data_IF_106767865641
#
_entry.id   IF_106767865641
#
_cell.length_a   1.000
_cell.length_b   1.000
_cell.length_c   1.000
_cell.angle_alpha   90.00
_cell.angle_beta   90.00
_cell.angle_gamma   90.00
#
_symmetry.space_group_name_H-M   'P 1'
#
loop_
_entity.id
_entity.type
_entity.pdbx_description
1 polymer ?
#
# COMPACT_ATOMS: atom_id res chain seq x y z
N UNK A 1 18.49 -26.91 1.29
CA UNK A 1 17.33 -27.36 1.83
C UNK A 1 17.34 -26.66 3.01
N UNK A 2 16.50 -25.71 4.31
CA UNK A 2 16.37 -24.99 5.52
C UNK A 2 15.94 -26.27 6.06
N UNK A 3 17.11 -26.90 7.53
CA UNK A 3 16.81 -27.90 7.99
C UNK A 3 15.91 -27.57 9.09
N UNK A 4 14.76 -26.56 8.95
CA UNK A 4 14.03 -26.53 10.08
C UNK A 4 12.92 -27.53 10.38
N UNK A 5 13.02 -28.71 11.47
CA UNK A 5 11.56 -29.18 11.49
C UNK A 5 10.47 -28.37 12.62
N UNK A 6 8.88 -28.18 12.39
CA UNK A 6 8.40 -27.73 12.60
C UNK A 6 7.11 -28.70 12.81
N UNK A 7 6.66 -28.92 14.30
CA UNK A 7 5.65 -29.81 14.67
C UNK A 7 4.21 -29.08 13.56
N UNK A 8 3.59 -30.29 13.44
CA UNK A 8 2.45 -30.37 12.23
C UNK A 8 0.88 -30.34 13.34
N UNK A 9 1.11 -30.62 14.92
CA UNK A 9 0.41 -30.35 15.50
C UNK A 9 -1.03 -31.02 15.87
N UNK A 10 -0.72 -32.20 15.04
CA UNK A 10 -1.43 -33.47 14.68
C UNK A 10 -0.93 -34.61 15.09
N UNK A 11 -1.46 -35.59 15.26
CA UNK A 11 -1.20 -36.70 15.56
C UNK A 11 -1.56 -38.17 14.51
N UNK A 12 -2.83 -37.48 13.53
CA UNK A 12 -3.43 -38.13 12.69
C UNK A 12 -2.59 -38.14 11.43
N UNK A 13 -1.98 -38.89 11.08
CA UNK A 13 -1.24 -39.36 10.14
C UNK A 13 -1.82 -38.68 8.33
N UNK A 14 -2.82 -39.28 8.11
CA UNK A 14 -3.24 -38.02 7.08
C UNK A 14 -3.63 -36.41 6.85
N UNK A 15 -3.87 -36.58 8.26
CA UNK A 15 -3.92 -35.13 8.14
C UNK A 15 -2.62 -34.72 8.62
N UNK A 16 -1.85 -34.85 8.56
CA UNK A 16 0.07 -34.59 8.59
C UNK A 16 0.95 -34.64 7.32
N UNK A 17 0.33 -35.95 6.21
CA UNK A 17 0.78 -36.03 4.94
C UNK A 17 -0.10 -34.54 3.83
N UNK A 18 -1.14 -34.65 4.20
CA UNK A 18 -2.18 -33.28 3.68
C UNK A 18 -1.28 -31.76 4.11
N UNK A 19 -1.44 -31.56 5.48
CA UNK A 19 -0.67 -30.64 5.81
C UNK A 19 1.33 -30.64 4.85
N UNK A 20 1.70 -31.27 4.80
CA UNK A 20 2.89 -31.57 4.39
C UNK A 20 3.22 -31.21 2.56
N UNK A 21 2.25 -32.12 2.19
CA UNK A 21 1.71 -31.69 0.93
C UNK A 21 1.43 -30.13 0.30
N UNK A 22 0.21 -29.70 1.34
CA UNK A 22 -0.15 -28.06 0.89
C UNK A 22 1.46 -27.48 0.95
N UNK A 23 1.73 -27.45 2.35
CA UNK A 23 2.91 -26.35 2.54
C UNK A 23 3.88 -27.30 1.42
N UNK A 24 4.42 -27.69 1.07
CA UNK A 24 5.11 -28.23 0.05
C UNK A 24 4.97 -27.51 -1.43
N UNK A 25 3.90 -27.74 -2.04
CA UNK A 25 2.65 -27.30 -3.49
C UNK A 25 2.55 -25.18 -3.04
N UNK A 26 2.77 -24.95 -1.82
CA UNK A 26 2.22 -24.05 -1.14
C UNK A 26 4.12 -23.02 -1.55
N UNK A 27 5.13 -23.84 -1.35
CA UNK A 27 6.50 -23.68 -1.50
C UNK A 27 6.51 -23.29 -3.00
N UNK A 28 6.17 -24.46 -3.93
CA UNK A 28 6.57 -25.05 -4.93
C UNK A 28 6.06 -23.68 -6.35
N UNK A 29 4.83 -23.04 -6.11
CA UNK A 29 3.98 -22.35 -6.78
C UNK A 29 3.58 -21.07 -6.12
N UNK A 30 4.78 -20.08 -5.70
CA UNK A 30 3.90 -18.86 -4.59
C UNK A 30 2.81 -18.17 -5.16
N UNK A 31 3.07 -17.99 -7.05
CA UNK A 31 1.94 -17.22 -7.93
C UNK A 31 0.98 -17.96 -7.81
N UNK A 32 0.62 -19.14 -7.72
CA UNK A 32 -0.92 -20.24 -7.99
C UNK A 32 -1.00 -20.13 -6.31
N UNK A 33 -0.59 -19.82 -5.30
CA UNK A 33 -1.27 -19.40 -3.52
C UNK A 33 -1.46 -18.50 -3.91
N UNK A 34 -1.12 -17.55 -4.45
CA UNK A 34 -1.57 -15.97 -3.91
C UNK A 34 -2.68 -15.87 -4.81
N UNK A 35 -2.75 -16.57 -6.66
CA UNK A 35 -4.08 -16.96 -7.02
C UNK A 35 -4.87 -17.39 -6.49
N UNK A 36 -4.93 -18.71 -5.25
CA UNK A 36 -5.67 -19.33 -4.85
C UNK A 36 -6.54 -18.59 -3.72
N UNK A 37 -5.68 -17.62 -2.99
CA UNK A 37 -6.02 -16.78 -1.84
C UNK A 37 -6.86 -15.63 -2.32
N UNK A 38 -6.58 -15.34 -3.55
CA UNK A 38 -7.30 -14.03 -4.30
C UNK A 38 -8.69 -14.21 -4.48
N UNK A 39 -8.78 -15.71 -5.54
CA UNK A 39 -10.10 -16.11 -5.54
C UNK A 39 -10.93 -16.51 -4.23
N UNK A 40 -10.41 -16.92 -2.93
CA UNK A 40 -11.21 -17.21 -2.03
C UNK A 40 -11.73 -15.74 -1.01
N UNK A 41 -10.80 -14.75 -1.46
CA UNK A 41 -11.01 -13.30 -1.50
C UNK A 41 -12.23 -12.88 -2.04
N UNK A 42 -12.06 -13.13 -2.88
CA UNK A 42 -13.04 -12.44 -4.18
C UNK A 42 -14.46 -13.43 -3.89
N UNK A 43 -14.41 -14.46 -3.51
CA UNK A 43 -15.56 -15.00 -3.17
C UNK A 43 -16.07 -14.75 -2.06
N UNK A 44 -15.80 -14.12 -1.22
CA UNK A 44 -16.05 -13.51 0.06
C UNK A 44 -16.89 -12.36 0.29
N UNK A 45 -16.34 -11.11 -0.86
CA UNK A 45 -16.34 -9.94 -1.05
C UNK A 45 -16.25 -10.15 -2.66
N UNK A 46 -17.88 -9.73 -3.10
CA UNK A 46 -17.43 -9.66 -4.87
C UNK A 46 -16.59 -8.38 -5.44
N UNK A 47 -16.82 -7.45 -4.44
CA UNK A 47 -16.27 -5.73 -4.89
C UNK A 47 -14.64 -6.19 -4.30
N UNK A 48 -14.25 -7.10 -3.21
CA UNK A 48 -12.83 -7.28 -3.22
C UNK A 48 -12.48 -7.48 -4.68
N UNK A 49 -12.56 -8.21 -5.51
CA UNK A 49 -12.16 -7.98 -6.47
C UNK A 49 -11.76 -7.10 -7.92
N UNK A 50 -12.54 -6.01 -7.18
CA UNK A 50 -13.18 -4.95 -8.12
C UNK A 50 -12.41 -3.70 -8.20
N UNK A 51 -11.93 -3.83 -6.37
CA UNK A 51 -11.59 -2.47 -4.95
C UNK A 51 -10.16 -2.01 -6.52
N UNK A 52 -10.23 -0.59 -6.27
CA UNK A 52 -9.36 0.01 -6.82
C UNK A 52 -8.53 1.11 -5.86
N UNK A 53 -7.21 1.24 -6.04
CA UNK A 53 -6.63 2.27 -5.46
C UNK A 53 -7.44 3.47 -5.47
N UNK A 54 -8.25 4.02 -6.16
CA UNK A 54 -8.97 5.29 -6.69
C UNK A 54 -10.10 5.38 -5.32
N UNK A 55 -10.51 3.85 -4.86
CA UNK A 55 -11.84 3.66 -4.27
C UNK A 55 -11.08 3.75 -2.64
N UNK A 56 -9.84 3.26 -2.49
CA UNK A 56 -8.89 2.85 -1.22
C UNK A 56 -8.66 5.07 -1.37
N UNK A 57 -8.83 5.72 -2.32
CA UNK A 57 -8.45 7.02 -2.00
C UNK A 57 -9.69 8.10 -1.88
N UNK A 58 -10.62 7.57 -2.24
CA UNK A 58 -11.60 8.11 -2.03
C UNK A 58 -12.68 7.88 -0.19
N UNK A 59 -12.74 6.42 0.01
CA UNK A 59 -12.56 6.08 0.96
C UNK A 59 -12.28 6.67 2.23
N UNK A 60 -10.87 6.38 2.43
CA UNK A 60 -9.97 7.33 2.75
C UNK A 60 -10.28 8.95 2.80
N UNK A 61 -10.93 9.71 2.02
CA UNK A 61 -10.82 11.35 2.42
C UNK A 61 -12.03 11.00 2.68
N UNK A 62 -13.18 10.24 2.59
CA UNK A 62 -14.50 10.15 3.32
C UNK A 62 -14.41 10.61 4.55
N UNK A 63 -13.25 9.99 4.95
CA UNK A 63 -13.42 9.90 6.85
C UNK A 63 -12.38 10.62 7.60
N UNK A 64 -12.42 11.71 6.69
CA UNK A 64 -12.13 13.23 6.86
C UNK A 64 -12.95 14.74 6.42
N UNK A 65 -12.38 15.32 7.82
CA UNK A 65 -13.02 16.86 7.87
C UNK A 65 -12.20 18.06 7.91
N UNK A 66 -12.46 19.25 7.04
CA UNK A 66 -11.68 20.37 6.99
C UNK A 66 -10.75 20.32 6.16
N UNK A 67 -9.72 20.90 7.26
CA UNK A 67 -8.14 21.31 6.31
C UNK A 67 -7.16 20.17 5.92
N UNK A 68 -8.03 18.91 6.61
CA UNK A 68 -7.12 17.48 5.90
C UNK A 68 -8.01 17.00 5.37
N UNK A 69 -9.64 17.32 4.76
CA UNK A 69 -10.34 16.75 3.71
C UNK A 69 -9.19 17.47 2.70
N UNK A 70 -9.69 18.33 2.29
CA UNK A 70 -9.06 18.97 1.54
C UNK A 70 -7.47 18.29 1.10
N UNK A 71 -6.06 18.46 2.32
CA UNK A 71 -5.13 18.02 1.67
C UNK A 71 -5.01 16.54 1.03
N UNK A 72 -5.47 15.47 2.01
CA UNK A 72 -5.73 14.19 1.31
C UNK A 72 -6.27 14.59 -0.02
N UNK A 73 -7.49 15.23 -0.95
CA UNK A 73 -8.33 15.27 -1.95
C UNK A 73 -6.92 15.71 -2.76
N UNK A 74 -6.38 16.92 -2.81
CA UNK A 74 -4.70 17.07 -3.53
C UNK A 74 -3.73 16.24 -3.67
N UNK A 75 -3.50 15.73 -2.49
CA UNK A 75 -2.10 14.46 -2.71
C UNK A 75 -3.00 13.36 -3.17
N UNK A 76 -4.08 13.24 -3.37
CA UNK A 76 -4.99 11.53 -3.84
C UNK A 76 -4.44 12.19 -5.80
N UNK A 77 -5.04 14.10 -5.82
CA UNK A 77 -4.96 13.95 -7.21
C UNK A 77 -3.20 14.26 -8.08
N UNK A 78 -2.22 13.91 -7.34
CA UNK A 78 -0.81 13.91 -7.80
C UNK A 78 -1.32 13.14 -8.79
N UNK A 79 -0.48 13.58 -10.56
CA UNK A 79 -0.09 12.46 -11.43
C UNK A 79 0.36 11.48 -10.89
N UNK A 80 1.23 11.12 -10.00
CA UNK A 80 2.11 10.12 -9.83
C UNK A 80 1.05 8.39 -9.54
N UNK A 81 0.05 8.94 -9.08
CA UNK A 81 -0.69 8.00 -8.81
C UNK A 81 -1.85 7.59 -9.26
N UNK A 82 -1.87 8.36 -11.30
CA UNK A 82 -2.33 7.80 -12.60
C UNK A 82 -1.97 6.71 -12.43
N UNK A 83 -0.89 5.79 -12.28
CA UNK A 83 -0.61 4.57 -13.04
C UNK A 83 -0.91 3.70 -12.02
N UNK A 84 -1.31 3.36 -10.95
CA UNK A 84 -2.36 2.72 -10.26
C UNK A 84 -3.86 3.12 -9.76
N UNK A 85 -4.43 4.16 -10.29
CA UNK A 85 -5.39 4.64 -9.42
C UNK A 85 -6.59 3.87 -9.67
N UNK A 86 -6.69 3.12 -11.50
CA UNK A 86 -7.51 2.40 -11.74
C UNK A 86 -6.97 1.10 -11.69
N UNK A 87 -5.91 0.64 -11.23
CA UNK A 87 -5.54 -0.40 -10.92
C UNK A 87 -6.02 -1.40 -9.63
N UNK A 88 -7.10 -2.49 -10.05
CA UNK A 88 -7.41 -3.43 -8.99
C UNK A 88 -5.82 -3.60 -7.87
N UNK A 89 -6.51 -3.65 -6.37
CA UNK A 89 -6.01 -4.33 -5.31
C UNK A 89 -4.89 -5.10 -5.56
N UNK A 90 -6.20 -5.89 -5.70
CA UNK A 90 -5.50 -7.26 -6.31
C UNK A 90 -4.12 -7.78 -7.10
N UNK A 91 -4.23 -7.11 -8.09
CA UNK A 91 -3.30 -7.47 -9.52
C UNK A 91 -2.08 -5.85 -9.03
N UNK A 92 -2.14 -5.69 -7.87
CA UNK A 92 -1.19 -4.40 -7.50
C UNK A 92 0.17 -5.63 -7.15
N UNK A 93 1.41 -5.59 -8.17
CA UNK A 93 2.64 -5.93 -7.32
C UNK A 93 3.26 -4.91 -6.71
N UNK A 94 5.05 -5.22 -6.19
CA UNK A 94 5.80 -3.96 -5.61
C UNK A 94 6.24 -3.19 -6.22
N UNK A 95 6.29 -3.54 -7.89
CA UNK A 95 7.02 -2.84 -9.10
C UNK A 95 6.00 -1.48 -9.07
N UNK A 96 4.59 -1.95 -9.36
CA UNK A 96 3.53 -0.48 -9.54
C UNK A 96 3.80 0.79 -8.16
N UNK A 97 3.90 0.09 -6.82
CA UNK A 97 4.13 0.97 -5.99
C UNK A 97 5.21 1.87 -6.03
N UNK A 98 6.28 0.97 -6.73
CA UNK A 98 7.65 1.68 -6.65
C UNK A 98 7.82 2.66 -7.81
N UNK A 99 7.39 2.49 -8.81
CA UNK A 99 6.97 3.33 -9.77
C UNK A 99 6.12 4.53 -9.35
N UNK A 100 5.09 4.51 -8.71
CA UNK A 100 4.57 5.57 -8.00
C UNK A 100 6.01 7.12 -7.65
N UNK A 101 6.23 5.61 -6.60
CA UNK A 101 7.51 6.51 -5.53
C UNK A 101 8.56 6.93 -6.64
N UNK A 102 8.84 6.35 -7.71
CA UNK A 102 9.63 7.28 -8.46
C UNK A 102 8.97 8.43 -8.76
N UNK A 103 8.14 8.44 -9.79
CA UNK A 103 7.06 9.49 -10.62
C UNK A 103 7.60 10.57 -9.74
N UNK A 104 6.97 10.20 -7.97
CA UNK A 104 6.12 11.27 -7.44
C UNK A 104 7.35 11.81 -6.39
N UNK A 105 7.02 12.85 -5.27
CA UNK A 105 7.55 13.69 -4.39
C UNK A 105 7.67 12.88 -3.18
N UNK A 106 7.99 13.55 -2.09
CA UNK A 106 8.21 13.47 -0.99
C UNK A 106 6.14 13.30 -0.12
N UNK A 107 5.71 13.91 -0.75
CA UNK A 107 3.99 13.98 -0.45
C UNK A 107 3.53 12.86 -0.94
N UNK A 108 4.11 12.29 -2.29
CA UNK A 108 3.21 11.41 -3.07
C UNK A 108 4.16 10.11 -2.30
N UNK A 109 4.90 9.95 -1.61
CA UNK A 109 5.32 8.99 -0.51
C UNK A 109 4.62 9.18 0.37
N UNK A 110 4.48 9.98 1.41
CA UNK A 110 3.61 9.78 2.48
C UNK A 110 2.27 9.70 1.97
N UNK A 111 1.49 10.01 1.07
CA UNK A 111 0.28 9.45 0.67
C UNK A 111 0.40 8.06 0.49
N UNK A 112 1.03 7.53 -0.43
CA UNK A 112 0.99 6.41 -1.14
C UNK A 112 1.15 5.20 0.12
N UNK A 113 2.01 5.32 1.32
CA UNK A 113 2.13 4.51 2.65
C UNK A 113 0.97 4.55 3.21
N UNK A 114 0.07 5.71 3.39
CA UNK A 114 -1.37 6.11 3.92
C UNK A 114 -2.23 5.51 3.29
N UNK A 115 -2.63 5.56 1.77
CA UNK A 115 -3.15 4.55 1.35
C UNK A 115 -3.37 2.87 1.13
N UNK A 116 -1.79 2.61 1.39
CA UNK A 116 -1.34 1.04 1.69
C UNK A 116 -1.91 0.32 2.83
N UNK A 117 -1.25 1.25 3.95
CA UNK A 117 -1.94 1.03 5.27
C UNK A 117 -3.27 1.23 5.43
N UNK A 118 -3.74 1.88 4.59
CA UNK A 118 -5.17 2.27 5.42
C UNK A 118 -6.00 0.59 4.58
N UNK A 119 -5.63 0.68 3.20
CA UNK A 119 -5.85 -0.71 2.22
C UNK A 119 -5.90 -2.29 3.36
N UNK A 120 -4.53 -2.01 3.71
CA UNK A 120 -4.23 -3.32 4.96
C UNK A 120 -4.65 -3.68 5.91
N UNK A 121 -5.61 -1.82 6.80
CA UNK A 121 -6.14 -2.13 8.07
C UNK A 121 -7.71 -2.56 7.51
N UNK A 122 -8.24 -2.36 6.31
CA UNK A 122 -9.74 -2.41 5.90
C UNK A 122 -9.56 -4.30 5.26
N UNK A 123 -8.53 -4.47 5.28
CA UNK A 123 -8.22 -5.98 4.83
C UNK A 123 -8.61 -6.56 3.43
N UNK A 124 -8.44 -5.27 2.97
CA UNK A 124 -8.76 -5.19 0.83
C UNK A 124 -7.13 -5.66 0.77
N UNK A 125 -6.37 -5.98 1.40
CA UNK A 125 -5.22 -6.39 0.49
C UNK A 125 -4.61 -7.43 1.35
N UNK A 126 -4.14 -8.74 1.45
CA UNK A 126 -4.11 -9.33 2.53
C UNK A 126 -2.68 -9.44 2.93
N UNK A 127 -1.44 -8.66 2.15
CA UNK A 127 -0.01 -8.55 3.04
C UNK A 127 0.43 -7.19 2.73
N UNK A 128 1.45 -6.65 2.96
CA UNK A 128 1.62 -5.48 3.13
C UNK A 128 2.46 -5.70 1.31
N UNK A 129 1.93 -5.27 0.27
CA UNK A 129 2.76 -5.42 -1.22
C UNK A 129 4.17 -5.34 -1.01
N UNK A 130 4.51 -3.65 0.03
CA UNK A 130 5.98 -3.40 -0.05
C UNK A 130 6.34 -3.18 1.53
N UNK A 131 7.24 -4.41 1.44
CA UNK A 131 7.71 -4.47 3.08
C UNK A 131 8.15 -3.19 3.69
N UNK A 132 8.00 -2.89 4.87
CA UNK A 132 8.50 -1.66 5.86
C UNK A 132 9.71 -1.46 5.29
N UNK A 133 10.59 -2.34 5.14
CA UNK A 133 12.08 -1.61 4.81
C UNK A 133 12.69 -1.23 3.54
N UNK A 134 11.40 -1.51 2.67
CA UNK A 134 11.92 -1.25 1.27
C UNK A 134 11.19 -0.02 0.84
N UNK A 135 10.39 0.54 1.70
CA UNK A 135 9.74 1.93 1.48
C UNK A 135 11.33 3.00 1.65
N UNK A 136 10.94 4.03 0.33
CA UNK A 136 12.07 5.22 0.69
C UNK A 136 11.59 5.64 2.08
N UNK A 137 12.94 6.34 2.62
CA UNK A 137 12.80 7.00 3.66
C UNK A 137 12.38 8.41 3.27
N UNK A 138 11.38 8.84 3.77
CA UNK A 138 11.01 10.55 3.69
C UNK A 138 11.89 11.70 4.32
N UNK A 139 12.67 12.01 3.30
CA UNK A 139 13.47 13.28 3.91
C UNK A 139 12.67 15.04 3.43
N UNK A 140 12.75 15.50 3.76
CA UNK A 140 12.06 17.04 3.72
C UNK A 140 13.45 17.61 3.27
N UNK A 141 13.58 18.84 2.48
CA UNK A 141 14.31 19.80 2.33
C UNK A 141 14.73 20.43 3.86
N UNK A 142 15.76 20.78 3.13
CA UNK A 142 16.38 21.80 4.79
C UNK A 142 15.27 23.35 4.52
N UNK A 143 15.25 23.26 5.90
CA UNK A 143 14.08 24.20 5.99
C UNK A 143 14.63 25.48 7.10
N UNK A 144 15.16 27.29 6.13
CA UNK A 144 15.97 28.20 6.91
C UNK A 144 14.59 28.84 7.28
N UNK A 145 14.95 29.83 8.64
CA UNK A 145 14.06 31.03 8.59
C UNK A 145 14.48 32.00 7.58
N UNK A 146 13.29 32.74 7.79
CA UNK A 146 13.93 33.99 7.06
C UNK A 146 14.25 35.09 7.52
N UNK A 147 15.22 35.89 6.89
CA UNK A 147 15.59 37.09 7.32
C UNK A 147 14.60 38.59 7.57
N UNK A 148 15.08 39.37 8.66
CA UNK A 148 14.47 40.71 8.64
C UNK A 148 14.18 40.93 7.27
N UNK A 149 15.23 41.17 6.61
CA UNK A 149 15.38 41.81 5.32
C UNK A 149 14.56 41.03 4.13
N UNK A 150 14.22 39.92 4.06
CA UNK A 150 13.40 39.56 3.58
C UNK A 150 12.05 39.12 3.80
N UNK A 151 11.70 39.32 4.76
CA UNK A 151 10.51 39.40 5.65
C UNK A 151 10.13 40.76 4.98
N UNK A 152 10.87 42.24 5.11
CA UNK A 152 10.18 43.63 4.89
C UNK A 152 9.74 43.67 3.09
N UNK A 153 11.04 42.53 2.81
CA UNK A 153 10.96 42.86 0.91
C UNK A 153 9.38 42.33 0.54
N UNK A 154 9.49 41.11 1.15
CA UNK A 154 8.20 40.38 0.56
C UNK A 154 6.55 41.33 1.53
N UNK A 155 6.57 41.90 2.27
CA UNK A 155 5.36 42.94 2.50
C UNK A 155 5.38 43.73 1.84
N UNK A 156 6.22 44.14 1.04
CA UNK A 156 6.23 45.07 0.10
C UNK A 156 5.32 44.43 -1.46
N UNK A 157 5.31 43.42 -1.82
CA UNK A 157 5.17 43.15 -2.78
C UNK A 157 3.38 42.09 -2.86
N UNK A 158 3.03 42.57 -1.92
CA UNK A 158 1.31 41.98 -1.24
C UNK A 158 0.42 43.07 -1.37
N UNK A 159 0.78 44.56 -1.81
CA UNK A 159 -0.34 45.85 -1.83
C UNK A 159 -0.01 46.68 -3.20
#
# INVERSE_FOLDING_TARGET
MTGRRFSLRTADRRTAETLIHARNEALRQPQLNLRIAQTYLTAADDQAAKRTWGDVMREMIALRTGANAARYERGSAESAFDSIRDRPLIDTQAEHLLAVLRAGTVSTNIFLRRFHNFALGMNWIPWPILPKKLWPSVRHGERRGITRTEHAASAFSAA
#
